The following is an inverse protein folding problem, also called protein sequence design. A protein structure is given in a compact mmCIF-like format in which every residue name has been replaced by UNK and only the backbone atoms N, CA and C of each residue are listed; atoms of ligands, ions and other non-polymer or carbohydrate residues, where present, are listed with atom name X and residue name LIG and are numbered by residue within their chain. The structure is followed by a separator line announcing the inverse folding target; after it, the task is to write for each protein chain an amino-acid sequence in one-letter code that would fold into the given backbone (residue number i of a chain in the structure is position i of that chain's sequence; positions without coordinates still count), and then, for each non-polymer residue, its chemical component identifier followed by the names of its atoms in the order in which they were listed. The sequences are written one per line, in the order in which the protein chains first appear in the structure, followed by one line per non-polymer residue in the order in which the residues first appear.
data_IF_469510264680
#
_entry.id   IF_469510264680
#
_cell.length_a   1.000
_cell.length_b   1.000
_cell.length_c   1.000
_cell.angle_alpha   90.00
_cell.angle_beta   90.00
_cell.angle_gamma   90.00
#
_symmetry.space_group_name_H-M   'P 1'
#
loop_
_entity.id
_entity.type
_entity.pdbx_description
1 polymer ?
#
# COMPACT_ATOMS: atom_id res chain seq x y z
N UNK A 1 -14.19 -62.33 2.13
CA UNK A 1 -13.22 -61.71 1.94
C UNK A 1 -14.34 -59.54 1.16
N UNK A 2 -14.92 -58.99 2.13
CA UNK A 2 -15.31 -57.79 1.69
C UNK A 2 -14.57 -56.42 1.79
N UNK A 3 -13.73 -55.99 1.51
CA UNK A 3 -12.66 -54.85 1.37
C UNK A 3 -13.44 -53.45 1.49
N UNK A 4 -14.13 -52.61 1.93
CA UNK A 4 -15.28 -51.64 2.35
C UNK A 4 -13.68 -50.96 2.11
N UNK A 5 -13.55 -50.30 1.03
CA UNK A 5 -13.18 -49.10 0.68
C UNK A 5 -13.06 -47.48 0.93
N UNK A 6 -13.55 -47.29 2.22
CA UNK A 6 -13.69 -46.38 2.33
C UNK A 6 -12.73 -45.09 2.40
N UNK A 7 -13.23 -44.20 1.29
CA UNK A 7 -12.86 -43.10 0.83
C UNK A 7 -12.58 -42.32 1.60
N UNK A 8 -11.39 -41.91 2.20
CA UNK A 8 -11.25 -40.69 3.18
C UNK A 8 -11.14 -39.17 2.62
N UNK A 9 -12.56 -38.53 2.42
CA UNK A 9 -12.33 -37.53 1.64
C UNK A 9 -11.75 -36.06 2.77
N UNK A 10 -10.11 -36.26 2.46
CA UNK A 10 -9.61 -35.24 2.81
C UNK A 10 -10.45 -33.56 2.80
N UNK A 11 -11.34 -33.35 3.53
CA UNK A 11 -11.82 -31.68 3.45
C UNK A 11 -10.70 -30.85 3.80
N UNK A 12 -9.57 -30.65 3.13
CA UNK A 12 -8.91 -29.09 3.52
C UNK A 12 -9.72 -28.04 3.30
N UNK A 13 -10.34 -27.48 4.50
CA UNK A 13 -10.13 -26.35 4.47
C UNK A 13 -9.75 -25.17 4.17
N UNK A 14 -9.25 -24.76 2.96
CA UNK A 14 -8.70 -23.69 2.69
C UNK A 14 -8.79 -22.20 3.64
N UNK A 15 -8.37 -22.43 4.45
CA UNK A 15 -8.30 -21.26 5.23
C UNK A 15 -7.81 -20.27 4.55
N UNK A 16 -8.66 -19.70 4.33
CA UNK A 16 -8.22 -18.50 3.18
C UNK A 16 -8.05 -17.38 4.19
N UNK A 17 -6.62 -17.50 4.93
CA UNK A 17 -6.04 -16.84 5.88
C UNK A 17 -5.62 -15.57 4.88
N UNK A 18 -6.31 -14.42 4.33
CA UNK A 18 -5.79 -13.96 3.24
C UNK A 18 -4.61 -13.34 3.32
N UNK A 19 -3.56 -13.59 2.37
CA UNK A 19 -2.05 -13.47 1.97
C UNK A 19 -1.90 -12.05 2.28
N UNK A 20 -2.89 -11.31 2.63
CA UNK A 20 -2.06 -9.92 2.87
C UNK A 20 -1.29 -9.99 3.42
N UNK A 21 0.06 -10.14 2.39
CA UNK A 21 1.31 -9.40 3.23
C UNK A 21 1.69 -8.35 2.96
N UNK A 22 2.66 -7.71 3.98
CA UNK A 22 2.77 -6.82 4.29
C UNK A 22 3.08 -5.65 3.22
N UNK A 23 2.47 -4.26 3.05
CA UNK A 23 2.83 -3.60 1.67
C UNK A 23 4.62 -3.40 1.30
N UNK A 24 4.92 -4.04 0.22
CA UNK A 24 5.94 -3.65 -0.75
C UNK A 24 6.59 -1.85 -0.30
N UNK A 25 7.91 -1.90 -0.39
CA UNK A 25 8.62 -0.44 -0.73
C UNK A 25 8.07 0.18 -1.93
N UNK A 26 7.50 -0.74 -3.25
CA UNK A 26 6.46 -0.35 -4.37
C UNK A 26 5.60 0.25 -3.90
N UNK A 27 5.02 -1.26 -3.22
CA UNK A 27 3.19 -0.50 -2.65
C UNK A 27 3.33 0.88 -1.71
N UNK A 28 4.50 1.05 -1.20
CA UNK A 28 4.38 2.26 -0.37
C UNK A 28 4.15 3.60 -1.54
N UNK A 29 5.73 3.37 -2.79
CA UNK A 29 5.93 4.56 -3.91
C UNK A 29 4.55 4.67 -4.63
N UNK A 30 3.62 3.46 -4.64
CA UNK A 30 2.47 3.57 -5.84
C UNK A 30 1.17 4.50 -4.78
N UNK A 31 1.67 4.09 -3.07
CA UNK A 31 0.36 4.58 -2.35
C UNK A 31 0.86 6.71 -2.10
N UNK A 32 1.72 7.07 -2.34
CA UNK A 32 2.70 8.29 -2.51
C UNK A 32 2.30 8.87 -3.69
N UNK A 33 2.81 8.11 -4.72
CA UNK A 33 2.55 8.51 -5.79
C UNK A 33 0.86 9.22 -6.34
N UNK A 34 0.02 8.62 -5.97
CA UNK A 34 -1.65 8.53 -5.80
C UNK A 34 -1.73 10.04 -5.19
N UNK A 35 -1.14 10.17 -3.97
CA UNK A 35 -1.36 11.32 -3.04
C UNK A 35 -0.47 12.50 -4.19
N UNK A 36 0.58 12.13 -4.50
CA UNK A 36 1.25 13.27 -5.55
C UNK A 36 -0.03 13.82 -6.71
N UNK A 37 0.25 12.75 -7.51
CA UNK A 37 -0.57 12.96 -8.89
C UNK A 37 -2.17 13.53 -8.27
N UNK A 38 -2.99 13.13 -7.11
CA UNK A 38 -3.69 13.82 -7.29
C UNK A 38 -3.70 15.30 -6.79
N UNK A 39 -2.77 15.41 -6.02
CA UNK A 39 -2.53 17.05 -5.52
C UNK A 39 -1.97 18.08 -6.86
N UNK A 40 -1.48 17.38 -7.64
CA UNK A 40 -0.67 17.86 -9.01
C UNK A 40 -1.89 17.79 -10.07
N UNK A 41 -2.85 17.06 -9.90
CA UNK A 41 -4.07 17.34 -10.82
C UNK A 41 -5.02 18.45 -10.14
N UNK A 42 -5.27 18.59 -8.83
CA UNK A 42 -5.64 19.43 -8.49
C UNK A 42 -5.18 20.96 -8.30
N UNK A 43 -3.76 20.97 -8.49
CA UNK A 43 -3.31 22.20 -8.85
C UNK A 43 -3.26 22.62 -9.82
N UNK A 44 -3.02 21.82 -10.98
CA UNK A 44 -3.50 22.48 -12.43
C UNK A 44 -5.36 22.53 -12.84
N UNK A 45 -5.80 22.14 -11.73
CA UNK A 45 -7.40 22.14 -12.23
C UNK A 45 -7.58 24.20 -11.58
N UNK A 46 -7.03 24.21 -10.72
CA UNK A 46 -7.03 25.47 -10.01
C UNK A 46 -6.35 26.62 -10.90
N UNK A 47 -4.95 26.23 -11.53
CA UNK A 47 -4.06 26.60 -12.63
C UNK A 47 -3.34 26.04 -13.44
N UNK A 48 -4.00 26.28 -15.02
CA UNK A 48 -3.58 25.33 -15.71
C UNK A 48 -2.20 25.78 -16.37
N UNK A 49 -1.71 26.83 -16.01
CA UNK A 49 -0.90 27.14 -16.37
C UNK A 49 0.58 26.94 -15.66
N UNK A 50 0.50 26.15 -14.39
CA UNK A 50 1.55 25.87 -13.28
C UNK A 50 2.59 25.01 -14.50
N UNK A 51 3.81 25.26 -14.33
CA UNK A 51 4.83 24.57 -14.90
C UNK A 51 5.37 23.21 -14.76
N UNK A 52 5.87 22.17 -14.91
CA UNK A 52 5.91 21.22 -14.53
C UNK A 52 7.04 20.93 -13.46
N UNK A 53 7.82 22.39 -13.43
CA UNK A 53 8.72 22.17 -12.23
C UNK A 53 8.09 22.81 -11.30
N UNK A 54 7.20 23.40 -11.15
CA UNK A 54 6.40 23.77 -9.50
C UNK A 54 5.64 22.56 -9.11
N UNK A 55 5.74 21.35 -9.92
CA UNK A 55 4.71 20.53 -9.60
C UNK A 55 5.52 19.79 -8.00
N UNK A 56 4.72 18.89 -7.48
CA UNK A 56 5.05 18.19 -6.40
C UNK A 56 5.64 17.05 -6.68
N UNK A 57 6.93 16.55 -6.62
CA UNK A 57 7.71 15.07 -7.50
C UNK A 57 8.44 14.44 -6.04
N UNK A 58 8.11 12.87 -6.30
CA UNK A 58 8.90 11.90 -5.10
C UNK A 58 10.34 11.85 -5.86
N UNK A 59 11.25 12.65 -4.78
CA UNK A 59 12.73 11.79 -4.81
C UNK A 59 12.97 10.76 -4.75
N UNK A 60 12.34 10.54 -3.30
CA UNK A 60 12.73 8.79 -3.29
C UNK A 60 11.60 8.71 -2.13
N UNK A 61 11.58 6.86 -1.48
CA UNK A 61 10.47 6.68 -0.91
C UNK A 61 11.01 5.11 -0.03
N UNK A 62 11.30 5.33 0.93
CA UNK A 62 12.18 3.97 1.74
C UNK A 62 11.39 3.59 2.64
N UNK A 63 10.98 1.99 2.53
CA UNK A 63 10.47 1.51 3.93
C UNK A 63 11.16 1.31 4.64
N UNK A 64 11.01 1.62 6.00
CA UNK A 64 11.73 1.70 7.14
C UNK A 64 11.55 0.37 7.80
N UNK A 65 10.34 0.25 8.33
CA UNK A 65 9.29 -1.14 8.82
C UNK A 65 8.14 -1.17 8.47
N UNK A 66 7.67 -1.91 8.72
CA UNK A 66 6.43 -2.11 8.64
C UNK A 66 5.68 -3.27 9.85
N UNK A 67 4.88 -3.12 10.48
CA UNK A 67 3.53 -3.49 11.32
C UNK A 67 2.29 -3.64 11.16
N UNK A 68 1.62 -4.79 11.11
CA UNK A 68 0.31 -4.66 11.07
C UNK A 68 -0.55 -4.85 12.54
N UNK A 69 -1.35 -3.98 12.02
CA UNK A 69 -2.48 -3.51 13.38
C UNK A 69 -3.83 -4.58 13.22
N UNK A 70 -4.71 -3.96 13.78
CA UNK A 70 -6.15 -4.72 13.33
C UNK A 70 -6.90 -4.61 11.49
N UNK A 71 -7.48 -5.58 11.33
CA UNK A 71 -8.26 -5.37 10.46
C UNK A 71 -7.39 -5.59 8.94
N UNK A 72 -6.71 -5.83 9.13
CA UNK A 72 -5.71 -5.66 7.60
C UNK A 72 -5.02 -4.19 7.69
N UNK A 73 -4.86 -3.81 8.22
CA UNK A 73 -3.79 -1.87 8.07
C UNK A 73 -2.70 -2.43 8.63
N UNK A 74 -1.66 -1.65 8.16
CA UNK A 74 -0.12 -1.68 8.56
C UNK A 74 0.23 -0.37 9.23
N UNK A 75 0.98 -0.29 9.86
CA UNK A 75 1.85 1.31 10.29
C UNK A 75 2.57 0.42 9.85
N UNK A 76 3.57 1.59 8.94
CA UNK A 76 4.58 1.90 8.40
C UNK A 76 5.27 2.84 8.97
N UNK A 77 6.61 2.49 9.03
CA UNK A 77 7.48 3.83 9.12
C UNK A 77 8.02 3.65 7.68
N UNK A 78 7.89 5.24 7.01
CA UNK A 78 8.46 5.39 5.70
C UNK A 78 9.29 6.83 5.98
N UNK A 79 10.33 6.35 5.72
CA UNK A 79 11.64 7.76 4.91
C UNK A 79 11.53 8.06 3.68
N UNK A 80 10.66 9.19 3.21
CA UNK A 80 10.39 9.83 1.64
C UNK A 80 10.41 11.15 1.68
N UNK A 81 11.12 11.92 0.59
CA UNK A 81 11.32 12.60 0.06
C UNK A 81 10.24 13.26 -0.90
N UNK A 82 9.52 15.03 -0.78
CA UNK A 82 8.86 15.18 -1.60
C UNK A 82 9.31 16.46 -2.10
N UNK A 83 9.62 16.89 -3.19
CA UNK A 83 10.13 18.24 -3.47
C UNK A 83 11.87 18.60 -2.64
N UNK A 84 12.16 18.14 -2.37
CA UNK A 84 13.60 18.29 -1.39
C UNK A 84 12.76 18.64 -0.05
N UNK A 85 11.32 18.01 0.06
CA UNK A 85 11.07 18.25 1.65
C UNK A 85 10.99 16.66 2.23
N UNK A 86 12.28 16.28 3.19
CA UNK A 86 12.35 14.94 3.59
C UNK A 86 11.57 14.40 4.94
N UNK A 87 11.29 13.65 5.41
CA UNK A 87 10.58 13.46 6.42
C UNK A 87 10.31 11.72 6.75
N UNK A 88 10.41 11.22 7.89
CA UNK A 88 10.55 9.90 8.76
C UNK A 88 9.25 10.04 9.42
N UNK A 89 8.14 9.03 9.01
CA UNK A 89 7.12 9.39 9.32
C UNK A 89 6.33 8.21 9.72
N UNK A 90 5.68 7.38 10.90
CA UNK A 90 4.64 6.64 10.90
C UNK A 90 3.80 6.88 9.82
N UNK A 91 2.81 6.18 8.87
CA UNK A 91 1.57 6.01 8.01
C UNK A 91 0.88 4.65 7.93
N UNK A 92 -0.21 4.54 8.09
CA UNK A 92 -1.18 3.77 8.51
C UNK A 92 -1.27 3.57 7.27
N UNK A 93 -1.58 2.36 6.84
CA UNK A 93 -1.83 1.95 5.05
C UNK A 93 -2.92 0.72 5.02
N UNK A 94 -3.97 0.82 4.07
CA UNK A 94 -5.02 -0.79 4.30
C UNK A 94 -4.46 -0.69 2.50
N UNK A 95 -4.77 -2.37 2.31
CA UNK A 95 -4.84 -2.49 0.79
C UNK A 95 -6.37 -2.64 0.28
N UNK A 96 -7.07 -1.60 -0.27
CA UNK A 96 -8.34 -1.82 -0.73
C UNK A 96 -8.54 -2.35 -2.53
N UNK A 97 -9.27 -3.13 -2.96
CA UNK A 97 -9.53 -3.50 -4.19
C UNK A 97 -7.69 -3.70 -5.22
N UNK A 98 -7.06 -4.07 -3.89
CA UNK A 98 -5.55 -4.47 -4.79
C UNK A 98 -4.92 -3.74 -4.36
N UNK A 99 -5.40 -2.74 -4.13
CA UNK A 99 -4.40 -1.03 -4.34
C UNK A 99 -4.06 -0.58 -2.60
N UNK A 100 -2.99 -0.42 -2.04
CA UNK A 100 -2.56 0.08 -0.93
C UNK A 100 -2.82 1.75 -1.12
N UNK A 101 -3.65 2.52 0.36
CA UNK A 101 -3.93 3.52 0.68
C UNK A 101 -3.84 3.99 1.80
N UNK A 102 -2.94 5.29 1.83
CA UNK A 102 -2.92 5.83 3.39
C UNK A 102 -4.55 6.05 3.90
N UNK A 103 -4.42 5.52 5.45
CA UNK A 103 -5.78 5.65 6.07
C UNK A 103 -4.98 6.68 7.33
N UNK A 104 -6.01 7.95 7.43
CA UNK A 104 -5.83 8.27 8.62
C UNK A 104 -6.32 8.01 9.69
#
# INVERSE_FOLDING_TARGET
MKIYSILTVFLTTLLLTACNSEPSQDDIYNAFKSVVDRSNASMKALNSSIPEKDLLKIDYVKKVSCTEEANNVYNCIVDASISNNKQTKPIKLVKADGVWKEVQ
#
